data_IF_176544794065
#
_entry.id   IF_176544794065
#
_cell.length_a   1.000
_cell.length_b   1.000
_cell.length_c   1.000
_cell.angle_alpha   90.00
_cell.angle_beta   90.00
_cell.angle_gamma   90.00
#
_symmetry.space_group_name_H-M   'P 1'
#
loop_
_entity.id
_entity.type
_entity.pdbx_description
1 polymer ?
#
# COMPACT_ATOMS: atom_id res chain seq x y z
N UNK A 1 5.61 -10.35 10.60
CA UNK A 1 6.29 -9.76 9.63
C UNK A 1 7.45 -9.78 10.17
N UNK A 2 9.06 -10.59 9.28
CA UNK A 2 10.48 -10.23 10.32
C UNK A 2 11.17 -9.19 10.26
N UNK A 3 10.30 -8.08 11.30
CA UNK A 3 10.71 -7.22 11.61
C UNK A 3 10.23 -5.45 10.58
N UNK A 4 9.46 -5.87 9.72
CA UNK A 4 8.47 -4.67 8.54
C UNK A 4 7.86 -4.35 9.30
N UNK A 5 7.44 -2.96 8.64
CA UNK A 5 6.60 -2.09 9.04
C UNK A 5 5.90 -1.84 7.96
N UNK A 6 4.05 -2.39 7.99
CA UNK A 6 3.48 -2.58 6.57
C UNK A 6 3.15 -1.15 6.56
N UNK A 7 2.80 -0.10 5.85
CA UNK A 7 1.67 0.84 5.37
C UNK A 7 0.55 0.29 4.59
N UNK A 8 -0.89 0.46 4.56
CA UNK A 8 -1.79 -0.17 4.24
C UNK A 8 -2.98 0.79 3.94
N UNK A 9 -3.13 0.94 2.78
CA UNK A 9 -4.54 1.68 2.43
C UNK A 9 -5.73 0.22 1.63
N UNK A 10 -7.16 0.61 1.83
CA UNK A 10 -7.78 0.01 1.28
C UNK A 10 -8.94 0.83 1.30
N UNK A 11 -9.98 0.85 -0.07
CA UNK A 11 -11.00 2.28 0.01
C UNK A 11 -12.13 1.28 1.05
N UNK A 12 -12.02 0.63 1.26
CA UNK A 12 -13.58 -0.09 2.08
C UNK A 12 -12.73 -0.85 2.82
N UNK A 13 -12.01 -1.41 3.10
CA UNK A 13 -11.48 -2.08 4.93
C UNK A 13 -11.25 -1.59 5.77
N UNK A 14 -10.72 -0.33 5.80
CA UNK A 14 -9.53 0.27 6.72
C UNK A 14 -10.47 -0.04 8.33
N UNK A 15 -11.76 0.06 8.34
CA UNK A 15 -12.34 0.15 9.42
C UNK A 15 -12.69 -1.13 10.15
N UNK A 16 -12.58 -2.31 9.37
CA UNK A 16 -12.35 -3.56 9.55
C UNK A 16 -11.24 -3.91 9.77
N UNK A 17 -10.01 -3.35 9.53
CA UNK A 17 -8.27 -3.80 9.64
C UNK A 17 -8.64 -2.98 11.19
N UNK A 18 -8.39 -1.87 11.42
CA UNK A 18 -8.83 -0.83 12.14
C UNK A 18 -9.34 -1.77 13.35
N UNK A 19 -10.80 -2.40 13.79
CA UNK A 19 -11.20 -2.85 14.07
C UNK A 19 -10.80 -4.44 14.99
N UNK A 20 -10.36 -5.12 13.68
CA UNK A 20 -9.55 -6.49 14.29
C UNK A 20 -8.07 -6.64 14.60
N UNK A 21 -7.41 -5.55 14.33
CA UNK A 21 -5.94 -5.57 14.36
C UNK A 21 -5.30 -4.28 15.70
N UNK A 22 -6.67 -3.66 15.47
CA UNK A 22 -5.90 -2.41 16.68
C UNK A 22 -4.97 -2.11 16.26
N UNK A 23 -4.61 -0.72 17.08
CA UNK A 23 -3.37 0.40 16.70
C UNK A 23 -2.39 -0.57 17.09
N UNK A 24 -0.98 -0.31 16.23
CA UNK A 24 0.12 -1.34 16.21
C UNK A 24 0.91 -0.83 16.06
N UNK A 25 2.14 -0.02 15.89
CA UNK A 25 3.78 0.44 15.25
C UNK A 25 3.68 -0.21 14.04
N UNK A 26 3.65 -1.25 13.70
CA UNK A 26 3.97 -1.83 12.78
C UNK A 26 2.82 -2.35 11.25
N UNK A 27 1.90 -1.73 11.58
CA UNK A 27 0.71 -1.47 10.59
C UNK A 27 0.22 -0.04 11.02
N UNK A 28 0.51 0.75 10.10
CA UNK A 28 -0.08 1.80 9.62
C UNK A 28 -1.28 2.06 8.58
N UNK A 29 -2.26 2.60 8.83
CA UNK A 29 -3.27 2.72 8.28
C UNK A 29 -3.37 3.93 7.52
N UNK A 30 -3.38 4.11 6.13
CA UNK A 30 -3.17 5.07 5.10
C UNK A 30 -4.14 5.34 4.55
N UNK A 31 -4.44 7.19 4.72
CA UNK A 31 -6.28 7.48 4.01
C UNK A 31 -5.61 7.22 2.68
N UNK A 32 -5.14 7.42 1.85
CA UNK A 32 -4.66 6.95 0.22
C UNK A 32 -3.61 6.36 0.14
N UNK A 33 -3.73 6.14 -1.60
CA UNK A 33 -3.00 4.82 -1.90
C UNK A 33 -1.77 5.41 -1.69
N UNK A 34 -1.05 6.47 -2.29
CA UNK A 34 0.38 7.20 -2.35
C UNK A 34 1.03 7.62 -0.86
N UNK A 35 0.12 8.02 0.72
CA UNK A 35 0.47 7.83 1.53
C UNK A 35 1.04 6.62 1.94
N UNK A 36 0.18 5.43 1.53
CA UNK A 36 1.05 3.85 1.63
C UNK A 36 2.25 3.74 0.78
N UNK A 37 2.16 4.35 -0.31
CA UNK A 37 3.77 4.51 -0.97
C UNK A 37 4.77 5.08 0.11
N UNK A 38 4.76 5.53 0.62
CA UNK A 38 5.62 7.38 1.20
C UNK A 38 6.50 5.94 1.80
N UNK A 39 8.01 6.59 1.36
CA UNK A 39 9.29 6.29 2.08
C UNK A 39 8.72 4.02 2.18
N UNK A 40 7.92 3.96 1.27
CA UNK A 40 8.07 2.43 1.14
C UNK A 40 9.72 1.38 0.64
N UNK A 41 9.63 0.46 0.23
CA UNK A 41 10.71 -0.43 -0.17
C UNK A 41 10.34 -1.40 -0.76
N UNK A 42 8.72 -1.78 -1.18
CA UNK A 42 8.12 -2.27 -1.62
C UNK A 42 6.65 -1.95 -1.83
N UNK A 43 6.09 -1.88 -2.88
CA UNK A 43 4.33 -1.70 -3.32
C UNK A 43 3.90 -2.94 -3.60
N UNK A 44 3.02 -3.54 -2.33
CA UNK A 44 2.80 -4.99 -3.08
C UNK A 44 0.94 -4.21 -3.24
N UNK A 45 0.33 -4.84 -4.51
CA UNK A 45 -0.61 -4.44 -5.01
C UNK A 45 -1.82 -6.38 -4.35
N UNK A 46 -2.61 -6.19 -3.86
CA UNK A 46 -3.38 -7.14 -3.35
C UNK A 46 -4.78 -6.97 -3.75
N UNK A 47 -5.06 -6.64 -4.08
CA UNK A 47 -6.71 -5.99 -4.19
C UNK A 47 -6.60 -5.31 -5.53
N UNK A 48 -7.31 -5.56 -6.42
CA UNK A 48 -7.38 -5.17 -7.94
C UNK A 48 -8.69 -3.48 -7.66
N UNK A 49 -8.97 -2.75 -6.66
CA UNK A 49 -9.66 -1.65 -6.83
C UNK A 49 -9.40 -1.03 -8.27
N UNK A 50 -10.26 -0.35 -8.28
CA UNK A 50 -10.53 0.22 -9.86
C UNK A 50 -9.53 1.85 -9.56
N UNK A 51 -9.19 2.26 -8.33
CA UNK A 51 -8.58 3.04 -8.43
C UNK A 51 -6.78 2.81 -8.70
N UNK A 52 -6.75 1.63 -8.16
CA UNK A 52 -5.05 1.44 -8.72
C UNK A 52 -4.95 0.90 -9.79
N UNK A 53 -5.67 0.79 -10.86
CA UNK A 53 -5.36 0.57 -12.41
C UNK A 53 -4.56 1.47 -13.19
N UNK A 54 -4.29 2.81 -12.87
CA UNK A 54 -3.60 3.43 -13.62
C UNK A 54 -2.92 4.11 -12.82
N UNK A 55 -1.93 3.97 -11.91
CA UNK A 55 -1.56 4.96 -10.68
C UNK A 55 0.25 5.55 -11.60
N UNK A 56 0.05 7.06 -10.74
CA UNK A 56 1.31 7.47 -11.48
C UNK A 56 2.56 7.46 -11.00
N UNK A 57 3.11 6.45 -12.06
CA UNK A 57 4.43 5.46 -11.48
C UNK A 57 5.75 6.62 -11.58
N UNK A 58 5.26 7.63 -12.00
CA UNK A 58 6.62 8.70 -11.52
C UNK A 58 6.42 9.37 -9.99
N UNK A 59 5.02 9.38 -9.70
CA UNK A 59 4.91 9.96 -9.08
C UNK A 59 5.16 8.50 -6.93
N UNK A 60 5.29 7.68 -7.89
CA UNK A 60 5.32 6.52 -6.99
C UNK A 60 6.96 6.54 -7.15
N UNK A 61 7.57 6.36 -7.89
CA UNK A 61 9.26 6.54 -8.14
C UNK A 61 9.78 7.60 -7.23
N UNK A 62 9.22 8.74 -7.36
CA UNK A 62 9.46 9.74 -5.95
C UNK A 62 9.11 9.89 -4.79
N UNK A 63 7.97 8.73 -4.45
CA UNK A 63 7.11 8.52 -3.00
C UNK A 63 8.48 7.35 -2.53
N UNK A 64 8.54 6.47 -3.03
CA UNK A 64 9.00 5.15 -2.50
C UNK A 64 10.87 5.71 -2.42
N UNK A 65 11.28 4.70 -0.98
CA UNK A 65 12.55 4.65 -0.84
C UNK A 65 13.43 3.45 -2.43
N UNK A 66 12.62 2.60 -2.34
CA UNK A 66 13.15 1.85 -3.29
C UNK A 66 11.89 1.20 -4.19
N UNK A 67 12.08 1.43 -5.71
CA UNK A 67 10.00 1.43 -5.93
C UNK A 67 10.64 -0.03 -6.79
N UNK A 68 10.59 -0.71 -5.77
CA UNK A 68 9.75 -2.12 -6.06
C UNK A 68 8.37 -2.49 -6.27
N UNK A 69 7.56 -3.00 -7.46
CA UNK A 69 5.96 -3.09 -7.26
C UNK A 69 5.89 -4.59 -7.52
N UNK A 70 4.97 -4.94 -6.49
CA UNK A 70 4.75 -6.20 -7.09
C UNK A 70 3.31 -6.70 -7.16
N UNK A 71 3.19 -6.73 -8.38
CA UNK A 71 1.63 -6.90 -8.75
C UNK A 71 0.94 -8.37 -8.92
N UNK A 72 0.31 -8.61 -7.98
CA UNK A 72 -0.18 -10.19 -7.17
C UNK A 72 -1.48 -10.73 -7.83
N UNK A 73 -1.73 -9.39 -9.15
CA UNK A 73 -3.22 -8.98 -9.46
C UNK A 73 -3.12 -9.12 -10.78
N UNK A 74 -1.99 -8.82 -11.54
CA UNK A 74 -1.09 -8.95 -12.67
C UNK A 74 -2.58 -7.73 -14.13
N UNK A 75 -2.26 -6.46 -13.41
CA UNK A 75 -3.33 -5.71 -14.08
C UNK A 75 -1.77 -4.73 -14.28
N UNK A 76 -0.77 -4.63 -13.87
CA UNK A 76 -0.13 -3.81 -14.46
C UNK A 76 1.16 -4.14 -15.83
N UNK A 77 0.97 -3.64 -17.07
CA UNK A 77 2.15 -3.92 -18.08
C UNK A 77 3.46 -2.81 -18.13
#
# INVERSE_FOLDING_TARGET
AQGVKVRLHDPQALNEIAALYGSREDLILCADQYEAAQGAHALCLVTAWKQYWSPNFKQLQQLMQHPLILDGRNIYD
#
